data_IF_423428182929
#
_entry.id   IF_423428182929
#
_cell.length_a   1.000
_cell.length_b   1.000
_cell.length_c   1.000
_cell.angle_alpha   90.00
_cell.angle_beta   90.00
_cell.angle_gamma   90.00
#
_symmetry.space_group_name_H-M   'P 1'
#
loop_
_entity.id
_entity.type
_entity.pdbx_description
1 polymer ?
#
# COMPACT_ATOMS: atom_id res chain seq x y z
N UNK A 1 6.65 -7.51 15.96
CA UNK A 1 7.34 -6.80 15.86
C UNK A 1 8.71 -7.43 15.25
N UNK A 2 9.47 -8.29 16.72
CA UNK A 2 10.51 -9.46 16.55
C UNK A 2 10.69 -10.16 15.15
N UNK A 3 9.81 -10.36 14.27
CA UNK A 3 9.81 -11.25 13.05
C UNK A 3 10.10 -9.85 11.76
N UNK A 4 9.68 -8.71 12.17
CA UNK A 4 10.09 -7.30 11.35
C UNK A 4 11.61 -7.38 11.49
N UNK A 5 12.32 -7.07 12.38
CA UNK A 5 13.44 -6.71 12.62
C UNK A 5 14.19 -7.80 12.61
N UNK A 6 13.68 -9.33 12.70
CA UNK A 6 14.63 -10.25 11.81
C UNK A 6 14.48 -10.24 10.49
N UNK A 7 13.23 -9.90 10.02
CA UNK A 7 13.66 -9.76 8.48
C UNK A 7 14.35 -8.68 8.17
N UNK A 8 14.07 -7.76 8.60
CA UNK A 8 15.10 -6.69 7.98
C UNK A 8 16.42 -7.06 8.48
N UNK A 9 17.20 -7.69 9.61
CA UNK A 9 18.11 -7.66 10.20
C UNK A 9 19.00 -9.34 8.65
N UNK A 10 18.08 -10.21 7.79
CA UNK A 10 18.47 -10.79 7.31
C UNK A 10 18.17 -9.90 5.70
N UNK A 11 17.89 -8.84 5.64
CA UNK A 11 17.87 -8.50 4.23
C UNK A 11 18.39 -6.93 4.25
N UNK A 12 20.22 -7.24 4.41
CA UNK A 12 20.60 -5.46 4.49
C UNK A 12 20.00 -4.44 3.12
N UNK A 13 20.10 -4.90 2.06
CA UNK A 13 19.12 -4.16 0.79
C UNK A 13 17.97 -3.64 1.03
N UNK A 14 17.14 -4.18 1.87
CA UNK A 14 15.98 -3.83 2.30
C UNK A 14 15.85 -2.67 3.21
N UNK A 15 14.72 -1.82 2.59
CA UNK A 15 14.52 -0.25 3.69
C UNK A 15 13.60 -0.43 4.35
N UNK A 16 12.80 -1.90 4.31
CA UNK A 16 11.97 -2.32 5.41
C UNK A 16 10.90 -3.05 5.44
N UNK A 17 10.58 -3.76 6.52
CA UNK A 17 9.91 -4.96 6.44
C UNK A 17 8.04 -4.69 6.62
N UNK A 18 7.32 -5.42 5.93
CA UNK A 18 6.14 -5.58 6.50
C UNK A 18 5.66 -7.11 6.07
N UNK A 19 4.17 -6.83 6.58
CA UNK A 19 3.32 -8.36 6.79
C UNK A 19 1.79 -8.34 6.45
N UNK A 20 1.26 -9.28 6.59
CA UNK A 20 -0.32 -9.25 6.56
C UNK A 20 -1.00 -8.46 7.24
N UNK A 21 -1.99 -8.65 7.35
CA UNK A 21 -3.19 -7.93 8.06
C UNK A 21 -3.95 -8.84 7.84
N UNK A 22 -4.48 -9.02 9.36
CA UNK A 22 -5.69 -9.85 10.12
C UNK A 22 -7.02 -8.94 10.38
N UNK A 23 -7.82 -8.68 9.71
CA UNK A 23 -9.31 -8.47 10.16
C UNK A 23 -10.19 -9.16 11.01
N UNK A 24 -10.57 -8.61 11.86
CA UNK A 24 -11.18 -9.04 12.87
C UNK A 24 -12.48 -8.22 13.46
N UNK A 25 -13.83 -8.32 13.98
CA UNK A 25 -14.99 -7.73 14.58
C UNK A 25 -16.06 -8.14 13.52
N UNK A 26 -16.86 -7.85 12.50
CA UNK A 26 -17.56 -7.10 11.93
C UNK A 26 -16.98 -8.48 10.87
N UNK A 27 -16.09 -8.44 10.48
CA UNK A 27 -15.56 -9.45 9.48
C UNK A 27 -14.26 -9.90 10.07
N UNK A 28 -13.99 -11.86 9.85
CA UNK A 28 -13.35 -11.93 9.83
C UNK A 28 -12.07 -12.79 8.27
N UNK A 29 -10.94 -12.14 8.60
CA UNK A 29 -9.95 -12.58 7.22
C UNK A 29 -8.62 -12.18 7.39
N UNK A 30 -7.68 -13.06 6.52
CA UNK A 30 -6.35 -12.21 6.47
C UNK A 30 -6.14 -12.16 5.03
N UNK A 31 -5.70 -10.51 4.95
CA UNK A 31 -5.47 -10.00 3.96
C UNK A 31 -4.11 -10.01 3.94
N UNK A 32 -3.64 -10.84 2.87
CA UNK A 32 -1.91 -10.99 2.26
C UNK A 32 -1.49 -9.99 1.43
N UNK A 33 -0.53 -9.29 2.28
CA UNK A 33 0.37 -8.03 1.16
C UNK A 33 0.97 -8.59 0.05
N UNK A 34 0.72 -7.91 -1.15
CA UNK A 34 1.74 -8.20 -2.23
C UNK A 34 3.22 -7.95 -1.97
N UNK A 35 3.98 -8.64 -2.98
CA UNK A 35 5.29 -7.84 -2.57
C UNK A 35 5.44 -6.26 -3.12
N UNK A 36 6.46 -5.89 -2.56
CA UNK A 36 6.43 -4.21 -2.73
C UNK A 36 6.86 -3.82 -4.41
N UNK A 37 5.76 -2.75 -4.58
CA UNK A 37 5.88 -3.07 -6.01
C UNK A 37 5.52 -1.06 -6.49
N UNK A 38 6.32 -0.49 -6.64
CA UNK A 38 6.40 1.04 -6.93
C UNK A 38 4.81 1.10 -7.79
N UNK A 39 4.66 0.40 -8.71
CA UNK A 39 3.45 0.75 -9.45
C UNK A 39 2.50 0.74 -9.19
N UNK A 40 2.23 -0.22 -8.26
CA UNK A 40 1.18 -0.25 -7.35
C UNK A 40 0.76 0.38 -6.48
N UNK A 41 1.46 1.22 -5.51
CA UNK A 41 1.50 2.81 -4.90
C UNK A 41 1.23 3.65 -5.67
N UNK A 42 1.08 3.75 -6.98
CA UNK A 42 0.23 4.94 -7.77
C UNK A 42 -1.00 4.67 -7.37
N UNK A 43 -2.01 3.37 -6.81
CA UNK A 43 -3.25 3.34 -7.28
C UNK A 43 -3.62 2.90 -6.22
N UNK A 44 -3.07 2.36 -5.27
CA UNK A 44 -3.58 2.03 -3.44
C UNK A 44 -2.16 1.71 -2.19
N UNK A 45 -2.95 1.62 -1.45
CA UNK A 45 -1.99 1.37 -0.08
C UNK A 45 -2.52 -0.28 0.53
N UNK A 46 -2.09 -1.14 -0.62
CA UNK A 46 -1.93 -2.38 -0.40
C UNK A 46 -1.20 -3.22 1.06
N UNK A 47 -0.13 -2.79 1.64
CA UNK A 47 0.81 -3.01 2.45
C UNK A 47 0.06 -2.56 3.95
N UNK A 48 0.69 -3.45 5.32
CA UNK A 48 0.15 -2.97 6.27
C UNK A 48 0.09 -1.56 7.09
N UNK A 49 -0.37 -0.95 7.68
CA UNK A 49 0.16 0.66 8.24
C UNK A 49 0.98 0.19 9.40
N UNK A 50 1.29 -1.18 9.95
CA UNK A 50 2.13 -1.69 10.70
C UNK A 50 3.37 -2.17 10.29
N UNK A 51 4.37 -1.06 9.41
CA UNK A 51 5.95 -1.40 8.80
C UNK A 51 7.18 -1.20 9.48
N UNK A 52 8.01 -1.99 9.49
CA UNK A 52 9.23 -1.17 10.18
C UNK A 52 10.07 -0.98 9.37
N UNK A 53 10.72 0.33 9.40
CA UNK A 53 11.83 0.92 8.57
C UNK A 53 12.76 0.90 9.18
N UNK A 54 14.21 0.71 8.17
CA UNK A 54 15.42 1.51 8.89
C UNK A 54 15.55 2.54 9.47
N UNK A 55 16.39 2.88 10.76
CA UNK A 55 16.31 4.56 11.51
C UNK A 55 17.10 5.56 9.90
N UNK A 56 17.74 5.05 9.06
CA UNK A 56 18.51 5.84 8.24
C UNK A 56 17.51 5.77 6.92
N UNK A 57 16.75 5.55 6.72
CA UNK A 57 15.81 5.06 5.82
C UNK A 57 14.79 6.63 6.42
N UNK A 58 14.43 6.47 7.36
CA UNK A 58 13.08 7.55 7.72
C UNK A 58 14.14 8.88 7.93
N UNK A 59 15.49 9.24 8.24
CA UNK A 59 16.55 10.18 8.28
C UNK A 59 16.12 10.40 7.04
N UNK A 60 16.09 9.87 5.59
CA UNK A 60 16.12 10.32 4.44
C UNK A 60 15.30 11.08 3.99
N UNK A 61 14.03 10.00 4.20
CA UNK A 61 12.81 10.24 3.95
C UNK A 61 12.09 11.45 4.60
N UNK A 62 12.44 12.06 6.00
CA UNK A 62 11.91 12.38 6.47
C UNK A 62 10.55 12.30 7.30
N UNK A 63 10.08 10.29 6.85
CA UNK A 63 9.38 9.37 7.20
C UNK A 63 7.85 10.50 6.89
N UNK A 64 6.91 10.68 7.83
CA UNK A 64 5.57 11.01 7.57
C UNK A 64 5.35 12.37 7.43
N UNK A 65 4.64 12.85 5.95
CA UNK A 65 4.49 14.33 6.26
C UNK A 65 3.46 15.10 5.85
N UNK A 66 2.46 14.17 5.85
CA UNK A 66 0.54 14.32 5.93
C UNK A 66 0.28 13.97 7.11
N UNK A 67 -0.40 15.00 7.52
CA UNK A 67 -1.00 14.66 9.05
C UNK A 67 -2.56 14.36 9.16
N UNK A 68 -2.90 14.14 7.80
CA UNK A 68 -4.31 13.94 7.85
C UNK A 68 -4.74 12.42 7.30
N UNK A 69 -5.49 11.90 6.08
CA UNK A 69 -5.89 10.59 5.65
C UNK A 69 -4.86 10.75 4.70
N UNK A 70 -4.17 8.87 4.69
CA UNK A 70 -3.56 8.78 4.09
C UNK A 70 -2.22 9.00 4.06
N UNK A 71 -2.00 9.65 5.07
CA UNK A 71 -0.43 9.76 5.49
C UNK A 71 0.84 8.23 5.85
N UNK A 72 0.21 7.05 5.40
CA UNK A 72 0.36 5.53 5.58
C UNK A 72 0.87 5.37 3.65
N UNK A 73 -0.47 5.83 2.90
CA UNK A 73 -0.10 5.82 1.48
C UNK A 73 1.01 6.75 1.14
N UNK A 74 1.03 8.19 1.71
CA UNK A 74 2.26 9.01 1.33
C UNK A 74 3.05 8.06 1.36
N UNK A 75 3.59 7.75 2.71
CA UNK A 75 4.68 7.30 3.25
C UNK A 75 5.74 5.95 2.07
N UNK A 76 4.11 5.48 1.49
CA UNK A 76 4.91 4.12 0.55
C UNK A 76 5.30 4.65 -0.68
N UNK A 77 4.35 5.91 -1.12
CA UNK A 77 5.06 6.66 -2.35
C UNK A 77 6.61 7.46 -2.15
N UNK A 78 6.68 7.55 -0.61
CA UNK A 78 7.53 8.29 -0.63
C UNK A 78 9.06 7.17 -1.18
N UNK A 79 8.98 6.31 0.00
CA UNK A 79 9.38 5.04 -0.14
C UNK A 79 9.98 4.63 -1.46
N UNK A 80 9.01 4.82 -2.65
CA UNK A 80 8.51 4.42 -3.91
C UNK A 80 9.68 5.05 -5.14
N UNK A 81 9.48 6.58 -4.70
CA UNK A 81 9.56 7.57 -5.52
C UNK A 81 10.96 7.52 -5.03
N UNK A 82 12.07 7.34 -4.00
CA UNK A 82 13.19 7.08 -3.34
C UNK A 82 14.19 6.20 -3.86
N UNK A 83 13.33 5.09 -4.14
CA UNK A 83 13.92 3.53 -4.38
C UNK A 83 13.74 2.72 -3.51
N UNK A 84 14.04 2.49 -2.87
CA UNK A 84 13.74 2.07 -1.47
C UNK A 84 12.95 0.64 -2.03
N UNK A 85 13.80 0.02 -1.71
CA UNK A 85 12.51 -1.81 -0.81
C UNK A 85 12.00 -2.00 -0.46
N UNK A 86 10.98 -3.25 -0.15
CA UNK A 86 10.68 -3.83 1.23
C UNK A 86 10.40 -5.31 0.94
N UNK A 87 10.58 -5.70 2.24
CA UNK A 87 10.91 -7.16 2.05
C UNK A 87 9.42 -7.89 2.82
N UNK A 88 8.67 -8.81 2.65
CA UNK A 88 7.18 -9.34 3.09
C UNK A 88 8.01 -10.40 4.40
N UNK A 89 7.61 -10.28 5.43
CA UNK A 89 8.07 -11.54 6.56
C UNK A 89 7.61 -12.71 6.89
N UNK A 90 6.62 -12.83 6.05
CA UNK A 90 5.96 -14.10 5.70
C UNK A 90 4.63 -13.92 7.11
N UNK A 91 4.49 -13.51 7.87
CA UNK A 91 3.25 -13.57 8.56
C UNK A 91 2.89 -12.48 8.84
N UNK A 92 1.28 -12.70 9.58
CA UNK A 92 0.10 -11.50 9.51
C UNK A 92 1.08 -10.72 11.05
N UNK A 93 1.46 -9.52 10.43
CA UNK A 93 2.11 -8.24 11.41
C UNK A 93 1.23 -7.19 12.13
N UNK A 94 -0.16 -7.23 11.73
CA UNK A 94 -1.09 -6.23 12.26
C UNK A 94 -2.87 -6.76 12.40
N UNK A 95 -3.45 -6.25 13.39
CA UNK A 95 -4.77 -6.88 13.33
C UNK A 95 -5.67 -5.51 13.80
N UNK A 96 -6.31 -5.65 12.68
CA UNK A 96 -7.08 -4.76 12.20
C UNK A 96 -8.59 -5.06 12.86
N UNK A 97 -9.26 -4.13 14.05
CA UNK A 97 -10.79 -4.53 14.17
C UNK A 97 -11.28 -3.83 13.65
N UNK A 98 -12.53 -4.38 12.75
CA UNK A 98 -13.70 -3.62 11.49
C UNK A 98 -14.45 -3.74 12.51
N UNK A 99 -14.85 -2.81 13.04
CA UNK A 99 -16.35 -2.07 13.82
C UNK A 99 -16.59 -0.61 13.08
N UNK A 100 -17.46 -0.83 12.68
CA UNK A 100 -18.67 0.43 12.51
C UNK A 100 -18.48 1.13 11.09
N UNK A 101 -18.97 1.22 10.06
CA UNK A 101 -18.65 2.12 8.80
C UNK A 101 -18.43 3.47 8.66
N UNK A 102 -18.24 3.93 9.58
CA UNK A 102 -17.94 5.21 10.00
C UNK A 102 -16.70 6.27 9.35
N UNK A 103 -15.81 5.62 9.86
CA UNK A 103 -14.41 6.70 9.15
C UNK A 103 -14.26 6.44 7.89
N UNK A 104 -14.84 5.24 6.97
CA UNK A 104 -14.63 5.01 5.30
C UNK A 104 -15.24 5.69 4.55
N UNK A 105 -16.57 6.78 5.29
CA UNK A 105 -17.46 7.20 4.89
C UNK A 105 -16.75 8.75 4.45
N UNK A 106 -16.17 9.05 5.45
CA UNK A 106 -15.36 10.53 5.46
C UNK A 106 -14.68 10.88 4.50
N UNK A 107 -13.44 9.99 4.62
CA UNK A 107 -12.03 9.78 3.59
C UNK A 107 -12.46 9.29 2.22
N UNK A 108 -13.78 8.55 1.98
CA UNK A 108 -14.52 8.20 0.86
C UNK A 108 -15.06 9.66 -0.15
N UNK A 109 -15.63 10.34 0.70
CA UNK A 109 -15.89 11.89 0.35
C UNK A 109 -15.11 12.31 -0.64
N UNK A 110 -13.66 12.79 0.28
CA UNK A 110 -12.61 13.69 -0.13
C UNK A 110 -11.76 12.49 -0.55
N UNK A 111 -11.80 11.40 -1.23
CA UNK A 111 -10.82 10.36 -1.28
C UNK A 111 -10.40 10.92 -3.73
N UNK A 112 -11.02 11.48 -3.68
CA UNK A 112 -10.78 12.64 -5.49
C UNK A 112 -9.31 13.67 -5.00
N UNK A 113 -9.93 14.59 -4.05
CA UNK A 113 -9.02 15.84 -3.30
C UNK A 113 -7.97 15.14 -2.72
N UNK A 114 -7.90 14.11 -1.90
CA UNK A 114 -6.76 13.14 -1.10
C UNK A 114 -5.58 12.44 -2.07
N UNK A 115 -6.42 12.12 -3.47
CA UNK A 115 -5.60 11.48 -4.04
C UNK A 115 -4.89 12.54 -5.13
N UNK A 116 -5.76 13.83 -5.16
CA UNK A 116 -4.79 14.38 -6.25
C UNK A 116 -3.59 15.11 -5.41
N UNK A 117 -3.88 15.38 -4.07
CA UNK A 117 -2.41 15.75 -2.99
C UNK A 117 -1.17 14.77 -3.30
N UNK A 118 -1.72 13.40 -3.07
CA UNK A 118 -0.50 12.57 -3.37
C UNK A 118 0.05 12.76 -4.87
N UNK A 119 -0.47 12.99 -5.85
CA UNK A 119 -0.59 12.81 -6.90
C UNK A 119 0.57 14.47 -7.70
N UNK A 120 0.33 15.33 -6.48
CA UNK A 120 0.88 16.84 -6.76
C UNK A 120 2.43 16.41 -6.02
N UNK A 121 2.09 15.86 -4.68
CA UNK A 121 3.41 15.11 -4.25
C UNK A 121 4.15 14.75 -4.65
N UNK A 122 3.94 13.37 -4.87
CA UNK A 122 4.98 12.60 -6.14
C UNK A 122 4.50 12.45 -7.15
N UNK A 123 4.64 13.52 -8.01
CA UNK A 123 4.85 14.09 -9.26
C UNK A 123 6.04 13.53 -9.74
N UNK A 124 6.55 12.98 -9.10
CA UNK A 124 8.25 12.85 -10.30
C UNK A 124 7.66 11.31 -10.34
N UNK A 125 7.31 10.49 -9.30
CA UNK A 125 6.99 9.11 -9.00
C UNK A 125 5.59 8.73 -10.37
N UNK A 126 4.94 9.50 -10.48
CA UNK A 126 3.70 9.43 -11.01
C UNK A 126 4.30 9.84 -13.40
N UNK A 127 5.26 10.05 -13.15
CA UNK A 127 5.82 11.15 -14.25
C UNK A 127 6.67 9.16 -14.50
N UNK A 128 7.28 9.02 -14.23
CA UNK A 128 8.16 7.66 -13.89
C UNK A 128 6.86 6.22 -14.34
N UNK A 129 5.57 6.24 -13.96
CA UNK A 129 4.78 5.37 -14.21
C UNK A 129 4.85 4.23 -15.76
N UNK A 130 5.13 4.83 -16.51
CA UNK A 130 5.89 4.00 -17.48
C UNK A 130 6.49 2.91 -17.52
N UNK A 131 7.26 3.47 -16.87
CA UNK A 131 9.10 2.84 -16.69
C UNK A 131 8.60 2.12 -15.42
N UNK A 132 7.54 2.56 -14.63
CA UNK A 132 7.35 1.71 -13.18
C UNK A 132 6.32 -0.11 -13.74
N UNK A 133 5.74 0.22 -14.87
CA UNK A 133 4.84 -0.36 -15.14
C UNK A 133 5.55 -1.69 -16.22
N UNK A 134 6.80 -1.37 -16.54
CA UNK A 134 7.60 -2.05 -17.67
C UNK A 134 8.35 -3.10 -16.51
N UNK A 135 8.86 -2.72 -15.45
CA UNK A 135 9.34 -3.62 -14.20
C UNK A 135 8.21 -4.23 -13.55
N UNK A 136 7.19 -4.12 -13.36
CA UNK A 136 5.76 -4.62 -12.19
C UNK A 136 5.95 -5.60 -12.35
N UNK A 137 5.88 -7.07 -11.71
CA UNK A 137 5.16 -8.04 -12.34
C UNK A 137 3.69 -8.09 -12.31
N UNK A 138 2.90 -7.05 -11.60
CA UNK A 138 1.70 -6.02 -11.44
C UNK A 138 1.10 -5.74 -12.65
N UNK A 139 1.79 -5.10 -13.47
CA UNK A 139 0.70 -3.95 -14.52
C UNK A 139 1.18 -4.94 -15.26
N UNK A 140 0.38 -6.33 -15.73
CA UNK A 140 -0.28 -6.90 -17.16
C UNK A 140 -0.77 -5.36 -17.66
N UNK A 141 -1.20 -6.05 -19.13
CA UNK A 141 -1.76 -5.45 -19.56
C UNK A 141 -3.17 -4.90 -19.43
N UNK A 142 -4.11 -5.45 -18.94
CA UNK A 142 -5.27 -5.81 -18.60
C UNK A 142 -5.42 -4.43 -17.09
N UNK A 143 -4.35 -4.53 -16.16
CA UNK A 143 -4.03 -4.21 -15.58
C UNK A 143 -3.86 -2.70 -15.25
N UNK A 144 -2.78 -2.30 -16.32
CA UNK A 144 -2.41 -1.29 -16.90
C UNK A 144 -3.64 -0.60 -17.24
N UNK A 145 -4.52 -1.34 -18.35
CA UNK A 145 -5.98 -0.29 -18.46
C UNK A 145 -7.04 0.01 -17.47
N UNK A 146 -7.21 -1.30 -16.62
CA UNK A 146 -8.07 -0.88 -15.51
C UNK A 146 -7.66 -0.48 -14.76
N UNK A 147 -6.73 -0.79 -14.04
CA UNK A 147 -5.87 0.02 -12.91
C UNK A 147 -6.60 2.00 -12.93
N UNK A 148 -5.88 2.66 -13.87
CA UNK A 148 -6.53 4.05 -13.82
C UNK A 148 -8.25 4.50 -13.38
N UNK A 149 -8.59 3.60 -13.87
CA UNK A 149 -10.15 3.76 -13.78
C UNK A 149 -10.96 2.89 -12.29
N UNK A 150 -10.24 1.81 -12.04
CA UNK A 150 -10.80 1.29 -10.95
C UNK A 150 -10.09 2.61 -9.05
N UNK A 151 -8.99 2.71 -9.82
CA UNK A 151 -8.26 2.96 -8.47
C UNK A 151 -7.56 4.30 -8.51
N UNK A 152 -7.59 5.13 -9.76
CA UNK A 152 -7.17 6.93 -9.61
C UNK A 152 -7.93 7.77 -9.43
N UNK A 153 -8.47 9.03 -9.67
CA UNK A 153 -9.20 10.41 -9.18
C UNK A 153 -10.67 10.05 -9.55
N UNK A 154 -10.81 9.35 -10.50
CA UNK A 154 -12.01 8.96 -10.95
C UNK A 154 -13.06 7.94 -10.24
N UNK A 155 -11.96 7.23 -9.37
CA UNK A 155 -12.83 6.14 -8.38
C UNK A 155 -13.95 6.69 -8.23
N UNK A 156 -15.18 6.05 -8.57
CA UNK A 156 -16.55 5.99 -8.35
C UNK A 156 -16.89 4.47 -8.09
N UNK A 157 -17.22 4.24 -6.58
CA UNK A 157 -17.52 3.08 -5.77
C UNK A 157 -16.96 1.76 -6.04
N UNK A 158 -16.10 1.52 -5.35
CA UNK A 158 -16.05 0.17 -5.08
C UNK A 158 -14.83 0.63 -3.46
N UNK A 159 -15.68 -0.09 -2.35
CA UNK A 159 -14.95 -0.52 -0.79
C UNK A 159 -13.44 -0.80 -1.17
N UNK A 160 -12.68 -0.05 -0.45
CA UNK A 160 -11.26 -0.63 -0.15
C UNK A 160 -11.68 -1.67 0.83
N UNK A 161 -12.10 -2.30 1.26
CA UNK A 161 -12.82 -3.44 2.34
C UNK A 161 -12.53 -4.27 1.55
N UNK A 162 -13.64 -4.18 0.16
CA UNK A 162 -14.07 -4.86 -0.49
C UNK A 162 -12.79 -5.20 -1.73
N UNK A 163 -11.95 -4.54 -1.78
CA UNK A 163 -11.27 -4.88 -3.08
C UNK A 163 -10.04 -5.42 -2.45
N UNK A 164 -9.11 -5.46 -1.19
CA UNK A 164 -8.93 -5.89 -0.61
C UNK A 164 -9.51 -7.90 -0.21
N UNK A 165 -10.26 -7.88 -0.15
CA UNK A 165 -11.69 -8.97 -0.02
C UNK A 165 -11.18 -9.58 -1.37
N UNK A 166 -11.23 -9.20 -2.03
CA UNK A 166 -11.02 -9.72 -3.84
C UNK A 166 -10.38 -10.19 -3.95
N UNK A 167 -8.96 -8.84 -3.82
CA UNK A 167 -7.70 -9.43 -4.23
C UNK A 167 -7.00 -10.77 -3.16
N UNK A 168 -7.47 -10.62 -1.92
CA UNK A 168 -6.96 -11.55 -0.85
C UNK A 168 -7.91 -12.96 -1.18
N UNK A 169 -9.16 -13.33 -1.89
CA UNK A 169 -9.71 -13.94 -2.25
C UNK A 169 -8.76 -14.93 -4.06
N UNK A 170 -8.88 -13.69 -4.53
CA UNK A 170 -8.18 -14.24 -6.21
C UNK A 170 -6.62 -14.61 -5.99
N UNK A 171 -6.19 -13.70 -5.13
CA UNK A 171 -4.99 -14.32 -4.40
C UNK A 171 -4.55 -16.02 -3.92
N UNK A 172 -5.58 -15.91 -2.92
CA UNK A 172 -5.72 -17.77 -2.06
C UNK A 172 -6.21 -18.90 -3.37
N UNK A 173 -6.83 -18.22 -4.32
CA UNK A 173 -7.64 -19.03 -5.84
C UNK A 173 -6.37 -19.22 -6.54
N UNK A 174 -4.79 -18.47 -6.70
CA UNK A 174 -3.79 -19.37 -7.45
C UNK A 174 -2.88 -19.91 -7.40
N UNK A 175 -2.64 -20.23 -5.80
CA UNK A 175 -2.13 -20.84 -4.85
C UNK A 175 -2.55 -22.48 -5.11
#
# INVERSE_FOLDING_TARGET
LASLADTLDAHDDAGFAFGDVEYFGDDEFVAPAPEFDPWLTLYGNFWSPSIMLRRTVIDATGGWSLDDYYEDWDLMMTLAQDGYTGVHCGRTTFRHRNHGFRMLNRARLRHAELYERLVERHRDLFQRKRELARTSPNASRWARLTFPVRYGSARRFVPASIETRAFAIKRALRG
#
